data_IF_059376447937
#
_entry.id   IF_059376447937
#
_cell.length_a   1.000
_cell.length_b   1.000
_cell.length_c   1.000
_cell.angle_alpha   90.00
_cell.angle_beta   90.00
_cell.angle_gamma   90.00
#
_symmetry.space_group_name_H-M   'P 1'
#
loop_
_entity.id
_entity.type
_entity.pdbx_description
1 polymer ?
#
# COMPACT_ATOMS: atom_id res chain seq x y z
N UNK A 1 72.72 5.77 -25.05
CA UNK A 1 72.05 5.03 -25.41
C UNK A 1 70.92 5.72 -23.61
N UNK A 2 69.75 6.44 -23.98
CA UNK A 2 68.98 6.73 -22.83
C UNK A 2 67.53 5.92 -22.90
N UNK A 3 67.02 5.41 -22.08
CA UNK A 3 66.09 4.36 -22.00
C UNK A 3 64.66 5.51 -20.92
N UNK A 4 64.08 6.10 -22.08
CA UNK A 4 62.86 7.20 -21.13
C UNK A 4 61.58 6.22 -20.98
N UNK A 5 61.62 5.86 -19.07
CA UNK A 5 60.65 4.62 -19.22
C UNK A 5 58.82 6.03 -18.93
N UNK A 6 58.43 5.79 -19.57
CA UNK A 6 56.87 6.25 -19.65
C UNK A 6 55.99 5.81 -18.78
N UNK A 7 55.64 6.19 -17.33
CA UNK A 7 54.86 6.23 -16.22
C UNK A 7 53.51 6.56 -16.86
N UNK A 8 52.68 6.20 -17.11
CA UNK A 8 50.93 6.15 -16.87
C UNK A 8 50.40 6.12 -15.87
N UNK A 9 50.09 7.66 -15.04
CA UNK A 9 48.90 7.46 -14.52
C UNK A 9 47.60 7.02 -14.32
N UNK A 10 47.19 6.03 -13.70
CA UNK A 10 46.27 6.08 -14.16
C UNK A 10 45.42 6.30 -13.18
N UNK A 11 44.56 7.68 -13.43
CA UNK A 11 43.80 8.46 -12.41
C UNK A 11 41.96 7.45 -11.90
N UNK A 12 41.99 7.06 -10.93
CA UNK A 12 41.14 6.33 -10.70
C UNK A 12 40.21 7.22 -10.08
N UNK A 13 38.83 7.25 -10.65
CA UNK A 13 37.82 8.13 -10.39
C UNK A 13 37.18 7.41 -9.53
N UNK A 14 37.22 8.10 -8.54
CA UNK A 14 36.07 7.23 -7.15
C UNK A 14 34.78 7.99 -7.34
N UNK A 15 34.17 6.84 -8.32
CA UNK A 15 32.05 7.61 -8.36
C UNK A 15 31.91 7.37 -6.51
N UNK A 16 31.41 8.45 -6.22
CA UNK A 16 30.94 8.27 -4.96
C UNK A 16 29.68 7.60 -5.10
N UNK A 17 29.46 6.68 -5.02
CA UNK A 17 27.88 6.14 -4.58
C UNK A 17 27.21 7.01 -4.02
N UNK A 18 25.98 7.12 -4.44
CA UNK A 18 24.86 7.55 -3.74
C UNK A 18 24.68 6.49 -2.57
N UNK A 19 24.15 6.63 -1.30
CA UNK A 19 23.86 6.03 -0.20
C UNK A 19 22.11 5.79 -0.84
N UNK A 20 21.81 4.63 0.09
CA UNK A 20 20.37 4.65 -0.30
C UNK A 20 19.49 5.32 1.23
N UNK A 21 18.25 6.42 0.64
CA UNK A 21 17.48 6.54 1.66
C UNK A 21 16.69 6.00 1.86
N UNK A 22 16.42 5.44 3.56
CA UNK A 22 15.20 4.83 4.00
C UNK A 22 13.93 5.23 3.84
N UNK A 23 13.07 4.59 2.93
CA UNK A 23 11.45 5.30 3.58
C UNK A 23 10.74 4.71 4.00
N UNK A 24 11.78 4.00 5.49
CA UNK A 24 10.35 3.63 6.07
C UNK A 24 10.46 4.74 7.26
N UNK A 25 9.26 5.06 7.86
CA UNK A 25 8.93 5.78 8.67
C UNK A 25 9.23 5.50 10.04
N UNK A 26 10.04 6.68 11.05
CA UNK A 26 9.57 5.98 12.50
C UNK A 26 8.30 6.05 13.57
N UNK A 27 7.47 5.75 12.51
CA UNK A 27 6.49 5.90 13.43
C UNK A 27 5.53 4.43 14.23
N UNK A 28 6.55 3.45 13.46
CA UNK A 28 5.91 2.11 14.11
C UNK A 28 4.99 1.43 12.54
N UNK A 29 4.37 0.78 13.47
CA UNK A 29 3.02 0.62 12.09
C UNK A 29 1.51 0.74 12.56
N UNK A 30 0.73 0.98 11.70
CA UNK A 30 -0.52 1.08 11.39
C UNK A 30 -1.07 0.16 11.11
N UNK A 31 -2.62 -0.15 12.45
CA UNK A 31 -3.43 -1.47 12.12
C UNK A 31 -4.88 -0.82 11.24
N UNK A 32 -4.92 -1.64 9.99
CA UNK A 32 -6.40 -1.47 10.10
C UNK A 32 -7.29 -2.37 10.40
N UNK A 33 -8.45 -1.96 11.21
CA UNK A 33 -9.34 -2.36 12.07
C UNK A 33 -10.65 -2.75 11.48
N UNK A 34 -11.35 -3.61 11.87
CA UNK A 34 -13.12 -4.90 11.56
C UNK A 34 -13.02 -4.63 10.17
N UNK A 35 -11.65 -5.18 9.55
CA UNK A 35 -11.98 -4.97 7.97
C UNK A 35 -12.90 -6.32 7.19
N UNK A 36 -13.55 -5.53 6.26
CA UNK A 36 -14.75 -6.58 5.98
C UNK A 36 -14.96 -5.95 4.39
N UNK A 37 -15.19 -6.60 3.67
CA UNK A 37 -15.76 -6.58 2.33
C UNK A 37 -17.07 -7.59 1.74
N UNK A 38 -18.30 -6.59 1.41
CA UNK A 38 -19.46 -7.24 1.05
C UNK A 38 -19.74 -6.83 -0.73
N UNK A 39 -19.54 -7.63 -1.39
CA UNK A 39 -20.41 -7.23 -2.50
C UNK A 39 -21.52 -7.69 -2.72
N UNK A 40 -22.36 -7.06 -3.91
CA UNK A 40 -23.25 -7.89 -4.27
C UNK A 40 -23.85 -8.54 -5.33
N UNK A 41 -24.77 -9.54 -5.13
CA UNK A 41 -24.98 -10.53 -6.05
C UNK A 41 -24.43 -10.66 -7.25
N UNK A 42 -24.42 -9.23 -8.46
CA UNK A 42 -23.83 -9.33 -9.68
C UNK A 42 -21.89 -8.51 -9.50
N UNK A 43 -21.65 -8.81 -8.36
CA UNK A 43 -20.42 -8.08 -8.50
C UNK A 43 -20.20 -6.99 -9.06
N UNK A 44 -21.21 -5.82 -8.74
CA UNK A 44 -21.18 -4.63 -9.94
C UNK A 44 -20.66 -3.85 -8.57
N UNK A 45 -20.56 -4.19 -7.45
CA UNK A 45 -20.09 -3.31 -6.20
C UNK A 45 -20.26 -3.71 -4.70
N UNK A 46 -19.01 -3.37 -4.58
CA UNK A 46 -18.53 -4.32 -2.98
C UNK A 46 -17.94 -3.02 -2.00
N UNK A 47 -18.88 -3.19 -1.27
CA UNK A 47 -18.81 -1.86 -0.33
C UNK A 47 -17.61 -2.70 0.83
N UNK A 48 -16.72 -1.98 0.78
CA UNK A 48 -15.23 -1.95 2.31
C UNK A 48 -15.72 -1.42 3.15
N UNK A 49 -15.50 -1.60 4.86
CA UNK A 49 -15.41 -1.24 6.20
C UNK A 49 -14.54 -1.79 7.11
N UNK A 50 -13.62 -0.40 7.37
CA UNK A 50 -12.65 -0.28 8.46
C UNK A 50 -12.49 0.60 8.98
N UNK A 51 -11.47 0.07 10.17
CA UNK A 51 -10.90 1.05 11.18
C UNK A 51 -9.45 1.86 10.30
N UNK A 52 -8.89 2.66 10.61
CA UNK A 52 -7.57 2.80 10.97
C UNK A 52 -6.96 3.50 11.58
N UNK A 53 -6.15 2.60 12.40
CA UNK A 53 -5.58 2.85 13.66
C UNK A 53 -4.17 3.24 13.85
N UNK A 54 -3.90 4.58 14.12
CA UNK A 54 -2.27 4.60 13.86
C UNK A 54 -1.71 4.94 15.64
N UNK A 55 -2.28 4.37 16.45
CA UNK A 55 -1.66 4.36 17.66
C UNK A 55 -1.94 5.53 18.68
N UNK A 56 -2.60 6.27 17.85
CA UNK A 56 -2.79 7.72 18.43
C UNK A 56 -4.02 8.65 17.89
N UNK A 57 -5.47 8.63 19.03
CA UNK A 57 -6.56 8.74 18.37
C UNK A 57 -6.84 10.20 18.31
N UNK A 58 -5.93 10.76 17.93
CA UNK A 58 -6.59 12.11 17.34
C UNK A 58 -6.33 11.58 15.38
N UNK A 59 -5.15 11.30 15.01
CA UNK A 59 -5.24 10.35 13.89
C UNK A 59 -6.22 9.28 13.57
N UNK A 60 -6.34 8.28 14.38
CA UNK A 60 -7.16 7.04 14.18
C UNK A 60 -8.73 7.34 13.53
N UNK A 61 -9.12 6.91 12.57
CA UNK A 61 -10.28 6.93 12.07
C UNK A 61 -11.19 5.28 12.23
N UNK A 62 -12.26 5.72 12.81
CA UNK A 62 -13.63 3.92 12.86
C UNK A 62 -14.31 4.69 11.70
N UNK A 63 -14.71 3.71 11.06
CA UNK A 63 -16.12 3.34 10.49
C UNK A 63 -15.39 3.61 9.08
N UNK A 64 -14.46 3.67 8.26
CA UNK A 64 -14.10 4.15 6.78
C UNK A 64 -14.93 3.41 6.13
N UNK A 65 -15.79 4.04 5.11
CA UNK A 65 -16.59 3.34 4.06
C UNK A 65 -16.27 3.41 2.69
N UNK A 66 -15.53 2.60 1.95
CA UNK A 66 -14.71 2.78 0.68
C UNK A 66 -15.89 1.48 -0.43
N UNK A 67 -16.07 2.16 -1.21
CA UNK A 67 -16.81 1.81 -2.17
C UNK A 67 -16.14 1.14 -3.44
N UNK A 68 -15.97 -0.11 -4.40
CA UNK A 68 -15.66 -0.01 -5.50
C UNK A 68 -16.74 -0.54 -6.16
N UNK A 69 -16.92 -0.12 -7.48
CA UNK A 69 -17.64 -0.39 -8.55
C UNK A 69 -16.56 -1.27 -9.72
N UNK A 70 -17.64 -2.37 -10.42
CA UNK A 70 -17.10 -2.73 -11.76
C UNK A 70 -16.86 -2.17 -12.50
N UNK A 71 -15.26 -2.00 -13.34
CA UNK A 71 -14.87 -1.29 -14.12
C UNK A 71 -13.85 -2.15 -15.25
N UNK A 72 -13.22 -1.51 -16.35
CA UNK A 72 -12.26 -2.15 -17.07
C UNK A 72 -13.00 -3.94 -17.74
N UNK A 73 -14.23 -4.03 -17.15
CA UNK A 73 -14.63 -5.61 -18.11
C UNK A 73 -14.11 -6.34 -16.46
N UNK A 74 -13.68 -5.57 -15.22
CA UNK A 74 -13.39 -6.81 -14.17
C UNK A 74 -14.68 -6.39 -13.72
N UNK A 75 -15.25 -7.90 -12.76
CA UNK A 75 -16.02 -7.52 -11.37
C UNK A 75 -15.43 -6.46 -10.29
N UNK A 76 -16.53 -5.61 -9.60
CA UNK A 76 -16.27 -4.89 -8.60
C UNK A 76 -15.42 -5.52 -7.36
N UNK A 77 -15.37 -7.18 -7.18
CA UNK A 77 -14.28 -7.70 -6.55
C UNK A 77 -12.87 -8.03 -7.22
N UNK A 78 -12.64 -7.48 -7.83
CA UNK A 78 -11.46 -7.27 -8.63
C UNK A 78 -10.76 -5.93 -9.29
N UNK A 79 -11.62 -4.62 -9.40
CA UNK A 79 -11.34 -3.67 -9.82
C UNK A 79 -10.64 -2.73 -8.94
N UNK A 80 -10.19 -1.56 -9.56
CA UNK A 80 -9.37 -0.42 -9.22
C UNK A 80 -10.16 0.54 -8.32
N UNK A 81 -10.25 0.65 -6.54
CA UNK A 81 -10.99 1.52 -6.44
C UNK A 81 -10.58 3.22 -6.30
N UNK A 82 -11.56 4.22 -5.54
CA UNK A 82 -10.80 5.02 -5.14
C UNK A 82 -10.50 6.06 -6.49
N UNK A 83 -9.71 7.26 -5.69
CA UNK A 83 -9.90 7.72 -4.88
C UNK A 83 -10.79 8.10 -3.94
N UNK A 84 -10.94 8.06 -2.57
CA UNK A 84 -11.82 8.40 -1.50
C UNK A 84 -10.75 9.06 -1.09
N UNK A 85 -11.57 10.23 0.23
CA UNK A 85 -11.07 10.69 0.91
C UNK A 85 -11.87 10.88 2.77
N UNK A 86 -11.01 10.31 3.59
CA UNK A 86 -11.86 10.27 4.70
C UNK A 86 -10.69 11.47 6.10
N UNK A 87 -11.33 12.63 6.35
CA UNK A 87 -10.43 13.20 6.89
C UNK A 87 -9.11 13.21 6.31
N UNK A 88 -8.20 13.30 6.90
CA UNK A 88 -6.57 13.57 6.21
C UNK A 88 -6.02 12.76 5.11
N UNK A 89 -6.92 11.26 5.77
CA UNK A 89 -6.65 10.17 4.36
C UNK A 89 -7.10 10.27 3.23
N UNK A 90 -6.14 9.85 2.34
CA UNK A 90 -6.61 9.53 0.81
C UNK A 90 -6.31 7.95 0.30
N UNK A 91 -7.81 6.89 0.31
CA UNK A 91 -7.82 5.78 -0.22
C UNK A 91 -8.02 5.63 -1.48
N UNK A 92 -6.91 4.77 -1.74
CA UNK A 92 -6.90 3.78 -3.19
C UNK A 92 -6.82 2.42 -3.09
N UNK A 93 -7.21 1.75 -4.09
CA UNK A 93 -7.08 0.22 -3.99
C UNK A 93 -6.91 -0.17 -5.55
N UNK A 94 -5.95 -1.26 -5.51
CA UNK A 94 -6.11 -2.11 -6.52
C UNK A 94 -5.85 -3.92 -6.08
N UNK A 95 -6.24 -4.57 -7.41
CA UNK A 95 -6.46 -5.81 -7.01
C UNK A 95 -5.25 -6.41 -8.44
N UNK A 96 -4.70 -7.90 -7.72
CA UNK A 96 -4.02 -8.54 -8.48
C UNK A 96 -3.73 -10.12 -8.47
N UNK A 97 -4.05 -10.58 -9.38
CA UNK A 97 -3.85 -12.55 -9.65
C UNK A 97 -2.38 -12.25 -10.11
N UNK A 98 -1.21 -12.16 -10.18
CA UNK A 98 0.00 -12.02 -10.25
C UNK A 98 0.39 -13.70 -9.78
N UNK A 99 0.48 -13.76 -9.04
CA UNK A 99 0.47 -15.10 -7.92
C UNK A 99 -0.46 -16.38 -8.37
N UNK A 100 -1.23 -16.30 -9.33
CA UNK A 100 -2.20 -17.31 -10.14
C UNK A 100 -3.66 -16.93 -9.39
N UNK A 101 -4.53 -17.73 -10.44
CA UNK A 101 -6.04 -17.33 -10.43
C UNK A 101 -6.67 -17.38 -9.17
N UNK A 102 -5.96 -18.53 -8.19
CA UNK A 102 -6.73 -18.46 -6.95
C UNK A 102 -5.89 -17.60 -5.62
N UNK A 103 -5.36 -17.10 -6.16
CA UNK A 103 -4.37 -15.94 -5.43
C UNK A 103 -4.95 -14.22 -5.95
N UNK A 104 -6.07 -14.09 -5.42
CA UNK A 104 -6.43 -12.88 -5.81
C UNK A 104 -6.35 -12.31 -4.72
N UNK A 105 -5.66 -10.96 -4.65
CA UNK A 105 -5.59 -10.07 -3.44
C UNK A 105 -5.69 -8.29 -3.99
N UNK A 106 -6.53 -7.81 -2.87
CA UNK A 106 -6.43 -6.40 -3.07
C UNK A 106 -5.45 -5.52 -1.81
N UNK A 107 -4.69 -4.62 -2.83
CA UNK A 107 -3.59 -3.75 -2.14
C UNK A 107 -4.20 -2.41 -1.70
N UNK A 108 -4.73 -1.83 -0.78
CA UNK A 108 -4.63 -0.55 -0.12
C UNK A 108 -3.31 0.03 -0.27
N UNK A 109 -3.76 2.16 -0.92
CA UNK A 109 -2.77 3.16 -0.60
C UNK A 109 -3.21 3.74 0.45
N UNK A 110 -3.51 3.89 1.93
CA UNK A 110 -3.71 4.46 2.97
C UNK A 110 -2.56 5.70 2.98
N UNK A 111 -2.93 7.08 2.25
CA UNK A 111 -1.92 8.15 2.49
C UNK A 111 -2.57 9.40 3.77
N UNK A 112 -1.79 9.05 4.32
CA UNK A 112 -1.79 10.65 5.69
C UNK A 112 -1.27 11.76 4.62
N UNK A 113 -2.08 12.46 4.01
CA UNK A 113 -1.46 13.70 3.24
C UNK A 113 -0.51 15.19 4.38
N UNK A 114 -1.09 14.88 5.50
CA UNK A 114 -0.76 16.16 6.25
C UNK A 114 0.76 15.73 7.25
N UNK A 115 1.14 14.55 6.92
CA UNK A 115 2.23 14.05 7.71
C UNK A 115 2.77 13.38 6.76
N UNK A 116 2.73 13.19 5.44
CA UNK A 116 2.97 12.62 4.37
C UNK A 116 3.50 11.59 4.69
N UNK A 117 2.78 10.25 5.15
CA UNK A 117 2.82 8.79 5.79
C UNK A 117 2.41 7.95 4.50
N UNK A 118 1.99 7.00 4.72
CA UNK A 118 1.38 6.02 3.80
C UNK A 118 1.86 4.15 4.06
N UNK A 119 0.82 3.75 4.29
CA UNK A 119 0.95 2.26 4.14
C UNK A 119 0.20 1.97 3.10
N UNK A 120 0.65 0.58 2.92
CA UNK A 120 -0.07 -0.58 1.97
C UNK A 120 -0.91 -1.92 2.46
N UNK A 121 -1.54 -1.76 3.02
CA UNK A 121 -2.53 -3.13 3.74
C UNK A 121 -3.17 -3.93 2.40
N UNK A 122 -2.58 -4.99 1.97
CA UNK A 122 -2.78 -6.18 1.59
C UNK A 122 -3.79 -7.09 2.00
N UNK A 123 -4.97 -7.76 1.20
CA UNK A 123 -5.90 -8.90 1.68
C UNK A 123 -5.82 -9.70 0.54
N UNK A 124 -5.88 -10.90 0.84
CA UNK A 124 -6.30 -12.06 -0.04
C UNK A 124 -7.67 -12.24 -0.14
N UNK A 125 -8.23 -12.56 -1.20
CA UNK A 125 -9.84 -12.34 -1.26
C UNK A 125 -10.51 -13.75 -0.63
N UNK A 126 -9.61 -14.66 0.11
CA UNK A 126 -10.42 -15.87 0.82
C UNK A 126 -10.58 -15.13 2.34
N UNK A 127 -9.95 -13.97 2.74
CA UNK A 127 -9.51 -13.46 3.74
C UNK A 127 -11.20 -12.56 3.81
N UNK A 128 -11.78 -12.11 3.19
CA UNK A 128 -12.17 -10.95 2.72
C UNK A 128 -13.99 -11.22 2.07
N UNK A 129 -13.75 -12.40 1.01
CA UNK A 129 -15.29 -12.39 0.59
C UNK A 129 -15.80 -12.78 2.00
N UNK A 130 -16.99 -12.90 1.14
CA UNK A 130 -18.65 -13.22 1.75
C UNK A 130 -18.77 -12.20 3.07
N UNK A 131 -18.44 -11.30 2.75
CA UNK A 131 -18.35 -10.02 4.08
C UNK A 131 -18.13 -10.50 5.51
N UNK A 132 -17.32 -11.46 5.26
CA UNK A 132 -15.95 -12.11 6.61
C UNK A 132 -15.03 -10.57 7.19
N UNK A 133 -15.30 -10.71 8.35
CA UNK A 133 -14.60 -9.17 8.59
C UNK A 133 -13.30 -9.97 9.28
N UNK A 134 -12.06 -9.59 8.89
CA UNK A 134 -10.28 -9.96 8.71
C UNK A 134 -10.46 -10.08 10.24
N UNK A 135 -9.96 -11.48 10.78
CA UNK A 135 -9.40 -11.42 11.75
C UNK A 135 -7.93 -12.54 11.95
N UNK A 136 -7.35 -12.37 12.72
CA UNK A 136 -7.00 -10.86 13.75
C UNK A 136 -6.37 -9.92 12.48
N UNK A 137 -6.88 -8.53 13.57
CA UNK A 137 -6.48 -7.03 12.40
C UNK A 137 -5.05 -7.03 12.19
N UNK A 138 -5.01 -6.52 11.07
CA UNK A 138 -3.57 -6.40 10.78
C UNK A 138 -2.81 -4.73 10.72
N UNK A 139 -1.66 -5.35 10.84
CA UNK A 139 -0.56 -4.45 11.04
C UNK A 139 0.40 -4.09 10.02
N UNK A 140 0.40 -2.40 9.30
CA UNK A 140 1.42 -2.43 8.44
C UNK A 140 2.21 -1.65 8.57
N UNK A 141 3.61 -2.02 8.28
CA UNK A 141 4.99 -0.27 8.21
C UNK A 141 4.68 0.39 7.77
N UNK A 142 4.40 1.62 8.40
CA UNK A 142 4.76 2.95 7.68
C UNK A 142 5.67 3.64 6.61
N UNK A 143 5.32 4.29 5.72
CA UNK A 143 6.30 4.49 4.86
C UNK A 143 6.32 6.00 4.62
N UNK A 144 7.47 7.16 5.05
CA UNK A 144 7.14 8.39 4.29
C UNK A 144 7.21 8.25 3.00
N UNK A 145 6.14 9.54 2.62
CA UNK A 145 6.37 10.20 1.01
C UNK A 145 7.47 10.90 0.65
N UNK A 146 8.17 10.54 -0.62
CA UNK A 146 8.67 11.69 -1.16
C UNK A 146 8.64 13.08 -1.15
#
# INVERSE_FOLDING_TARGET
MQISALLSVVAFSAATLAQPISMAANTGEWTITSLSRACDAADTVCDWTFGIDTGDAATSVADVKYTVNASDNKPASQARGGPVTVGDYTITSQWSDQFGADKGFTTFSVVDNVKRLIIFPGYDDVQVKDGKVVSPDQSYPVQNLP
#
